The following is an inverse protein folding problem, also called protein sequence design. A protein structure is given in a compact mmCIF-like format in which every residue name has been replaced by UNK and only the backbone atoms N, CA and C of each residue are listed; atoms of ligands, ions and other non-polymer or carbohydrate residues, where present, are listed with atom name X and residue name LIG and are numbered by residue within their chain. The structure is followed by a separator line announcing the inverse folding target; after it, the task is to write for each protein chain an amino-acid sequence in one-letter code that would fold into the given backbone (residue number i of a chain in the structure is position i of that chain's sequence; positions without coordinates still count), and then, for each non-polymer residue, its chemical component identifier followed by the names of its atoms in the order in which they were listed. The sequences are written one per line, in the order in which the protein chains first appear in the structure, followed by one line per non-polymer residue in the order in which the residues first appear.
data_IF_858574711470
#
_entry.id   IF_858574711470
#
_cell.length_a   1.000
_cell.length_b   1.000
_cell.length_c   1.000
_cell.angle_alpha   90.00
_cell.angle_beta   90.00
_cell.angle_gamma   90.00
#
_symmetry.space_group_name_H-M   'P 1'
#
loop_
_entity.id
_entity.type
_entity.pdbx_description
1 polymer ?
#
# COMPACT_ATOMS: atom_id res chain seq x y z
N UNK A 1 19.90 54.70 40.98
CA UNK A 1 20.18 54.31 39.37
C UNK A 1 20.71 53.19 39.06
N UNK A 2 19.47 52.01 38.93
CA UNK A 2 19.62 50.82 38.44
C UNK A 2 18.17 49.80 37.93
N UNK A 3 18.43 50.36 36.64
CA UNK A 3 17.35 49.79 35.55
C UNK A 3 17.38 48.09 35.59
N UNK A 4 16.82 47.23 36.07
CA UNK A 4 16.03 45.94 35.16
C UNK A 4 15.48 45.80 34.49
N UNK A 5 15.45 44.97 33.30
CA UNK A 5 15.16 44.15 32.22
C UNK A 5 15.05 45.37 31.37
N UNK A 6 14.91 44.92 29.92
CA UNK A 6 14.17 43.94 29.13
C UNK A 6 14.80 43.05 27.93
N UNK A 7 14.57 42.53 28.00
CA UNK A 7 15.29 41.37 26.70
C UNK A 7 14.22 41.64 26.18
N UNK A 8 14.28 41.46 25.13
CA UNK A 8 13.33 41.79 23.96
C UNK A 8 13.94 40.82 22.82
N UNK A 9 12.66 39.65 22.62
CA UNK A 9 12.50 39.20 21.13
C UNK A 9 11.31 38.21 21.62
N UNK A 10 10.98 37.63 20.51
CA UNK A 10 9.80 38.24 20.04
C UNK A 10 8.71 36.66 20.26
N UNK A 11 7.17 36.67 20.81
CA UNK A 11 6.14 35.90 20.46
C UNK A 11 5.90 35.73 18.68
N UNK A 12 6.07 34.63 18.05
CA UNK A 12 4.75 34.28 18.27
C UNK A 12 4.46 32.54 18.33
N UNK A 13 3.31 32.85 19.63
CA UNK A 13 3.24 30.76 19.69
C UNK A 13 1.78 30.91 18.40
N UNK A 14 2.67 30.52 17.54
CA UNK A 14 2.01 30.08 16.20
C UNK A 14 1.41 28.47 17.46
N UNK A 15 0.56 28.57 17.35
CA UNK A 15 0.05 27.36 17.88
C UNK A 15 0.16 26.21 16.51
N UNK A 16 0.89 25.81 15.84
CA UNK A 16 0.31 24.53 14.84
C UNK A 16 -0.55 23.46 15.40
N UNK A 17 -1.82 23.67 15.15
CA UNK A 17 -2.68 22.70 15.03
C UNK A 17 -2.45 20.81 14.80
N UNK A 18 -2.15 20.61 15.97
CA UNK A 18 -1.31 19.76 15.96
C UNK A 18 -2.38 18.14 15.06
N UNK A 19 -3.74 18.52 14.69
CA UNK A 19 -4.80 17.53 14.34
C UNK A 19 -4.49 16.98 12.79
N UNK A 20 -4.36 18.01 12.35
CA UNK A 20 -4.38 18.04 10.54
C UNK A 20 -3.06 17.44 10.04
N UNK A 21 -2.28 17.70 10.63
CA UNK A 21 -0.86 17.38 10.20
C UNK A 21 -0.43 15.90 10.45
N UNK A 22 -1.00 15.75 11.38
CA UNK A 22 -0.63 14.06 12.44
C UNK A 22 -2.28 13.18 11.76
N UNK A 23 -2.91 13.74 11.22
CA UNK A 23 -3.64 12.54 11.03
C UNK A 23 -3.82 12.90 9.07
N UNK A 24 -3.44 13.61 8.39
CA UNK A 24 -2.53 13.62 7.44
C UNK A 24 -1.52 13.10 7.06
N UNK A 25 -0.62 12.53 7.91
CA UNK A 25 0.66 11.75 8.27
C UNK A 25 0.30 10.53 8.68
N UNK A 26 -0.76 10.40 9.30
CA UNK A 26 -1.42 8.84 9.32
C UNK A 26 -2.53 8.64 8.56
N UNK A 27 -3.23 9.18 7.64
CA UNK A 27 -3.47 8.72 6.10
C UNK A 27 -2.92 8.62 5.25
N UNK A 28 -1.61 9.19 5.39
CA UNK A 28 -0.44 9.32 4.76
C UNK A 28 0.15 7.45 4.72
N UNK A 29 0.11 6.94 6.05
CA UNK A 29 0.60 6.03 6.14
C UNK A 29 0.05 4.68 6.32
N UNK A 30 -1.04 4.94 6.02
CA UNK A 30 -2.31 3.41 6.65
C UNK A 30 -2.26 3.35 4.92
N UNK A 31 -1.18 2.45 4.24
CA UNK A 31 -1.14 1.58 3.04
C UNK A 31 -1.58 0.09 3.58
N UNK A 32 -3.11 -0.02 2.70
CA UNK A 32 -3.86 -1.19 3.05
C UNK A 32 -3.04 -2.07 1.81
N UNK A 33 -2.20 -3.59 2.41
CA UNK A 33 -1.55 -4.32 1.07
C UNK A 33 -2.41 -5.56 0.82
N UNK A 34 -2.53 -5.86 -0.26
CA UNK A 34 -3.02 -7.69 0.24
C UNK A 34 -1.80 -8.20 -1.19
N UNK A 35 -1.82 -9.71 -1.00
CA UNK A 35 -0.86 -10.10 -1.60
C UNK A 35 -1.45 -11.51 -1.93
N UNK A 36 -0.27 -12.28 -3.11
CA UNK A 36 -0.93 -13.18 -4.14
C UNK A 36 0.32 -14.28 -3.80
N UNK A 37 0.19 -15.24 -3.85
CA UNK A 37 1.42 -16.47 -3.95
C UNK A 37 1.59 -16.82 -5.45
N UNK A 38 2.28 -16.44 -6.44
CA UNK A 38 1.94 -16.77 -7.59
C UNK A 38 1.74 -18.47 -7.80
N UNK A 39 2.56 -19.24 -6.68
CA UNK A 39 3.00 -20.46 -6.66
C UNK A 39 1.48 -21.22 -6.38
N UNK A 40 0.59 -20.47 -6.06
CA UNK A 40 -0.84 -21.76 -6.19
C UNK A 40 -1.41 -21.98 -7.25
N UNK A 41 -1.18 -20.58 -8.48
CA UNK A 41 -1.74 -21.35 -9.75
C UNK A 41 -0.79 -22.35 -10.39
N UNK A 42 -1.09 -23.16 -10.78
CA UNK A 42 -0.19 -24.51 -11.36
C UNK A 42 -0.26 -23.95 -12.85
N UNK A 43 0.91 -23.75 -13.32
CA UNK A 43 1.19 -23.04 -14.87
C UNK A 43 1.02 -21.84 -14.88
N UNK A 44 1.22 -20.97 -13.63
CA UNK A 44 1.12 -19.85 -13.57
C UNK A 44 2.27 -18.84 -14.51
N UNK A 45 3.34 -19.66 -14.99
CA UNK A 45 4.38 -18.86 -15.56
C UNK A 45 4.26 -19.36 -17.33
N UNK A 46 3.32 -20.05 -17.28
CA UNK A 46 2.54 -20.66 -18.65
C UNK A 46 2.13 -19.38 -19.16
N UNK A 47 0.90 -18.92 -18.46
CA UNK A 47 0.00 -17.88 -18.79
C UNK A 47 0.75 -16.29 -19.03
N UNK A 48 1.71 -16.22 -17.48
CA UNK A 48 2.28 -15.06 -17.92
C UNK A 48 3.62 -15.03 -17.76
N UNK A 49 4.71 -14.51 -18.91
CA UNK A 49 6.21 -15.49 -19.32
C UNK A 49 6.73 -14.64 -18.07
N UNK A 50 6.70 -13.26 -17.84
CA UNK A 50 7.40 -12.22 -17.30
C UNK A 50 6.48 -11.44 -15.87
N UNK A 51 7.57 -11.59 -14.75
CA UNK A 51 7.12 -10.75 -13.65
C UNK A 51 5.89 -9.77 -14.12
N UNK A 52 6.68 -8.74 -15.16
CA UNK A 52 5.81 -7.58 -15.56
C UNK A 52 4.43 -7.63 -15.98
N UNK A 53 4.73 -9.19 -16.95
CA UNK A 53 2.90 -10.09 -17.48
C UNK A 53 2.11 -9.70 -16.16
N UNK A 54 2.63 -10.59 -15.22
CA UNK A 54 1.85 -10.57 -14.18
C UNK A 54 1.31 -9.41 -13.41
N UNK A 55 2.54 -8.22 -13.60
CA UNK A 55 1.94 -6.89 -12.58
C UNK A 55 1.10 -6.09 -13.82
N UNK A 56 1.27 -6.11 -14.87
CA UNK A 56 0.52 -5.65 -15.88
C UNK A 56 -1.25 -5.68 -15.85
N UNK A 57 -1.00 -6.98 -15.71
CA UNK A 57 -2.29 -7.73 -15.54
C UNK A 57 -3.17 -7.43 -14.30
N UNK A 58 -2.40 -7.25 -13.27
CA UNK A 58 -2.99 -7.51 -11.94
C UNK A 58 -3.24 -5.36 -11.89
N UNK A 59 -2.53 -4.62 -12.24
CA UNK A 59 -2.62 -3.39 -12.51
C UNK A 59 -4.48 -3.00 -13.33
N UNK A 60 -4.26 -3.67 -14.38
CA UNK A 60 -5.19 -3.90 -15.20
C UNK A 60 -6.40 -3.84 -14.45
N UNK A 61 -6.55 -5.19 -13.94
CA UNK A 61 -7.75 -5.67 -12.89
C UNK A 61 -8.13 -4.67 -11.84
N UNK A 62 -6.89 -3.88 -11.50
CA UNK A 62 -7.33 -3.43 -9.90
C UNK A 62 -7.56 -2.02 -10.00
N UNK A 63 -7.28 -1.76 -11.57
CA UNK A 63 -7.70 -0.08 -12.12
C UNK A 63 -8.39 0.29 -11.79
N UNK A 64 -10.20 -0.11 -11.80
CA UNK A 64 -11.17 -0.28 -11.32
C UNK A 64 -11.72 0.60 -10.17
N UNK A 65 -10.67 -0.26 -9.48
CA UNK A 65 -10.50 0.57 -6.90
C UNK A 65 -10.11 1.90 -7.86
N UNK A 66 -11.07 2.90 -7.27
CA UNK A 66 -10.42 4.33 -6.83
C UNK A 66 -9.14 4.52 -5.97
N UNK A 67 -9.55 3.43 -5.05
CA UNK A 67 -8.36 3.95 -4.27
C UNK A 67 -7.07 3.00 -4.65
N UNK A 68 -6.85 2.13 -5.47
CA UNK A 68 -5.68 1.61 -6.15
C UNK A 68 -4.45 2.60 -6.32
N UNK A 69 -3.66 2.55 -5.89
CA UNK A 69 -2.71 3.50 -5.29
C UNK A 69 -1.62 3.70 -6.32
N UNK A 70 -0.96 2.32 -6.69
CA UNK A 70 -0.02 2.68 -7.35
C UNK A 70 0.65 1.01 -8.06
N UNK A 71 1.28 0.73 -9.03
CA UNK A 71 1.21 -0.67 -9.34
C UNK A 71 1.86 -1.60 -8.80
N UNK A 72 1.36 -3.16 -9.30
CA UNK A 72 1.74 -3.74 -8.53
C UNK A 72 2.77 -4.29 -9.13
N UNK A 73 3.29 -5.58 -7.54
CA UNK A 73 5.12 -5.30 -7.66
C UNK A 73 5.44 -6.64 -7.28
N UNK A 74 5.80 -7.41 -8.08
CA UNK A 74 6.29 -9.08 -7.41
C UNK A 74 7.65 -8.72 -6.63
N UNK A 75 7.45 -9.96 -5.55
CA UNK A 75 8.49 -9.93 -4.59
C UNK A 75 8.51 -11.34 -4.39
N UNK A 76 10.09 -11.98 -3.58
CA UNK A 76 10.68 -12.73 -3.51
C UNK A 76 11.00 -13.69 -4.83
N UNK A 77 11.36 -15.06 -4.70
CA UNK A 77 12.37 -15.53 -5.80
C UNK A 77 11.76 -17.10 -5.66
N UNK A 78 12.06 -17.41 -7.03
CA UNK A 78 10.69 -18.85 -7.47
C UNK A 78 9.61 -19.12 -6.80
N UNK A 79 9.65 -20.20 -6.28
CA UNK A 79 8.17 -20.41 -5.55
C UNK A 79 7.97 -19.57 -4.61
N UNK A 80 8.56 -18.60 -3.83
CA UNK A 80 8.46 -18.19 -2.70
C UNK A 80 7.97 -16.63 -3.46
N UNK A 81 8.01 -16.38 -4.81
CA UNK A 81 7.59 -15.53 -5.36
C UNK A 81 5.95 -14.87 -5.42
N UNK A 82 5.70 -13.47 -4.64
CA UNK A 82 4.25 -13.26 -4.58
C UNK A 82 4.52 -12.14 -5.15
N UNK A 83 2.51 -11.44 -5.50
CA UNK A 83 2.24 -10.58 -6.37
C UNK A 83 2.18 -9.51 -5.18
N UNK A 84 2.13 -8.35 -5.13
CA UNK A 84 1.70 -7.34 -3.87
C UNK A 84 1.00 -6.30 -4.72
N UNK A 85 -0.01 -5.30 -3.89
CA UNK A 85 -0.59 -4.76 -4.30
C UNK A 85 -0.74 -3.98 -3.33
N UNK A 86 -1.25 -2.29 -3.44
CA UNK A 86 -1.95 -1.46 -2.15
C UNK A 86 -3.23 -0.60 -2.60
N UNK A 87 -3.89 -0.72 -1.38
CA UNK A 87 -4.75 0.48 -1.47
C UNK A 87 -4.85 1.47 -0.88
N UNK A 88 -4.86 2.40 -0.68
CA UNK A 88 -5.99 3.89 0.14
C UNK A 88 -6.70 3.74 1.25
N UNK A 89 -7.94 2.84 0.78
CA UNK A 89 -9.02 2.42 1.44
C UNK A 89 -9.19 0.65 1.90
N UNK A 90 -9.49 0.54 3.13
CA UNK A 90 -9.51 -0.71 3.54
C UNK A 90 -10.72 -1.25 3.05
N UNK A 91 -11.63 -0.87 2.99
CA UNK A 91 -12.92 -1.22 2.19
C UNK A 91 -12.67 -1.97 0.43
N UNK A 92 -11.89 -1.53 0.10
CA UNK A 92 -11.65 -1.78 -1.61
C UNK A 92 -10.16 -2.95 -1.46
N UNK A 93 -9.25 -2.82 -0.38
CA UNK A 93 -8.69 -3.78 -0.41
C UNK A 93 -9.31 -5.08 0.26
N UNK A 94 -10.46 -4.91 1.11
CA UNK A 94 -11.53 -6.26 1.59
C UNK A 94 -11.94 -6.79 0.11
N UNK A 95 -12.25 -6.12 -0.70
CA UNK A 95 -13.62 -6.08 -1.72
C UNK A 95 -12.23 -7.26 -2.69
N UNK A 96 -11.35 -6.57 -2.77
CA UNK A 96 -9.81 -7.08 -3.70
C UNK A 96 -9.66 -8.67 -3.57
N UNK A 97 -9.82 -8.94 -1.64
CA UNK A 97 -9.62 -10.20 -1.27
C UNK A 97 -10.74 -11.48 -0.95
N UNK A 98 -11.70 -10.30 -1.13
CA UNK A 98 -13.51 -10.91 -1.22
C UNK A 98 -13.27 -12.60 -1.97
N UNK A 99 -12.72 -12.51 -2.74
CA UNK A 99 -12.81 -13.77 -4.03
C UNK A 99 -11.50 -14.17 -4.67
N UNK A 100 -11.39 -14.90 -5.70
CA UNK A 100 -10.64 -15.34 -6.32
C UNK A 100 -10.24 -14.37 -7.11
N UNK A 101 -9.43 -13.95 -8.11
CA UNK A 101 -9.43 -13.26 -9.71
C UNK A 101 -9.80 -13.83 -10.99
N UNK A 102 -11.04 -14.14 -11.45
CA UNK A 102 -10.52 -14.96 -12.75
C UNK A 102 -9.80 -14.42 -14.10
N UNK A 103 -9.89 -13.65 -13.72
CA UNK A 103 -8.51 -12.51 -14.75
C UNK A 103 -7.44 -12.84 -14.85
N UNK A 104 -7.26 -13.52 -13.42
CA UNK A 104 -5.81 -13.46 -12.81
C UNK A 104 -5.60 -15.15 -12.57
N UNK A 105 -6.50 -15.91 -13.08
CA UNK A 105 -6.96 -17.18 -13.22
C UNK A 105 -6.75 -18.10 -11.98
N UNK A 106 -7.97 -17.19 -11.50
CA UNK A 106 -8.31 -17.74 -10.16
C UNK A 106 -7.63 -17.04 -8.96
N UNK A 107 -6.50 -16.56 -9.23
CA UNK A 107 -5.35 -15.84 -8.00
C UNK A 107 -6.19 -15.23 -6.79
N UNK A 108 -6.01 -15.89 -6.12
CA UNK A 108 -6.09 -15.42 -4.71
C UNK A 108 -5.59 -14.30 -3.75
N UNK A 109 -5.81 -13.34 -3.67
CA UNK A 109 -5.12 -12.24 -2.56
C UNK A 109 -5.48 -12.22 -1.33
N UNK A 110 -4.79 -12.07 -0.43
CA UNK A 110 -4.62 -12.04 1.31
C UNK A 110 -4.45 -10.67 1.54
N UNK A 111 -4.68 -10.40 2.88
CA UNK A 111 -4.16 -9.25 3.73
C UNK A 111 -2.73 -9.44 3.77
N UNK A 112 -1.92 -8.83 4.06
CA UNK A 112 -0.44 -8.38 3.75
C UNK A 112 -0.19 -7.46 4.64
N UNK A 113 0.69 -8.01 5.88
CA UNK A 113 1.66 -7.10 6.25
C UNK A 113 3.30 -6.80 5.93
N UNK A 114 3.60 -6.11 5.31
CA UNK A 114 4.86 -5.57 4.65
C UNK A 114 5.67 -5.58 5.87
N UNK A 115 5.25 -5.46 7.25
CA UNK A 115 6.26 -5.57 8.43
C UNK A 115 6.65 -5.92 9.01
N UNK A 116 5.58 -7.87 8.77
CA UNK A 116 5.71 -9.02 9.22
C UNK A 116 6.85 -9.30 9.30
N UNK A 117 8.07 -9.70 9.72
CA UNK A 117 9.09 -10.25 9.57
C UNK A 117 9.11 -11.36 9.15
N UNK A 118 9.65 -12.01 8.19
CA UNK A 118 9.92 -13.60 7.16
C UNK A 118 10.95 -13.86 7.95
#
# INVERSE_FOLDING_TARGET
KGKSVEILSPDPEHAASPDASAAAIQSSLLRFYAAAALSTIEGFWTHFKTNREACDATDREFSSFSSYGSKAITQGSGNNKIIVVYFRSKPDMEKAIAAPISFLHDLQFHEHDPSAKK
#
